data_IF_610302904884
#
_entry.id   IF_610302904884
#
_cell.length_a   1.000
_cell.length_b   1.000
_cell.length_c   1.000
_cell.angle_alpha   90.00
_cell.angle_beta   90.00
_cell.angle_gamma   90.00
#
_symmetry.space_group_name_H-M   'P 1'
#
loop_
_entity.id
_entity.type
_entity.pdbx_description
1 polymer ?
#
# COMPACT_ATOMS: atom_id res chain seq x y z
N UNK A 1 1.20 5.77 6.33
CA UNK A 1 0.69 5.66 5.43
C UNK A 1 0.08 7.01 4.81
N UNK A 2 0.69 7.26 3.06
CA UNK A 2 0.07 8.48 2.25
C UNK A 2 -0.03 8.24 1.00
N UNK A 3 -1.43 8.58 1.26
CA UNK A 3 -2.38 8.10 0.07
C UNK A 3 -2.05 9.53 -1.09
N UNK A 4 -1.72 8.73 -2.35
CA UNK A 4 -1.73 9.92 -3.54
C UNK A 4 -2.53 9.29 -4.45
N UNK A 5 -4.13 9.93 -4.49
CA UNK A 5 -5.23 9.25 -5.47
C UNK A 5 -4.98 10.00 -6.51
N UNK A 6 -4.42 11.02 -6.33
CA UNK A 6 -3.77 11.80 -7.92
C UNK A 6 -2.70 11.21 -8.60
N UNK A 7 -1.72 10.33 -8.10
CA UNK A 7 -0.54 10.14 -8.59
C UNK A 7 -0.92 8.97 -10.39
N UNK A 8 -0.49 9.26 -10.65
CA UNK A 8 0.26 8.69 -12.17
C UNK A 8 1.17 6.63 -11.69
N UNK A 9 0.21 5.71 -12.03
CA UNK A 9 0.66 4.53 -11.91
C UNK A 9 0.95 3.81 -12.76
N UNK A 10 2.27 3.48 -13.13
CA UNK A 10 2.80 3.14 -14.54
C UNK A 10 2.37 3.61 -15.70
N UNK A 11 1.72 5.17 -15.70
CA UNK A 11 1.64 5.61 -16.76
C UNK A 11 0.62 5.57 -16.91
N UNK A 12 -0.70 5.40 -16.13
CA UNK A 12 -2.05 5.08 -15.79
C UNK A 12 -2.40 6.88 -15.10
N UNK A 13 -3.66 7.64 -15.67
CA UNK A 13 -3.35 8.72 -15.08
C UNK A 13 -4.10 8.54 -13.98
N UNK A 14 -3.41 9.33 -12.71
CA UNK A 14 -4.92 9.34 -11.52
C UNK A 14 -5.55 7.78 -11.18
N UNK A 15 -4.81 6.70 -11.25
CA UNK A 15 -4.98 5.74 -10.92
C UNK A 15 -4.85 5.68 -8.82
N UNK A 16 -3.50 6.25 -9.20
CA UNK A 16 -3.63 6.45 -7.37
C UNK A 16 -2.79 5.07 -6.67
N UNK A 17 -2.33 5.63 -5.67
CA UNK A 17 -1.38 5.08 -4.75
C UNK A 17 -1.17 5.36 -3.62
N UNK A 18 -0.65 3.90 -2.63
CA UNK A 18 0.17 4.48 -0.71
C UNK A 18 0.79 4.17 -0.64
N UNK A 19 1.54 5.07 -0.33
CA UNK A 19 2.88 5.09 0.24
C UNK A 19 3.04 4.38 1.49
N UNK A 20 3.63 3.30 2.44
CA UNK A 20 3.85 2.84 3.41
C UNK A 20 5.46 3.11 3.96
N UNK A 21 5.01 4.17 4.83
CA UNK A 21 6.20 4.63 5.71
C UNK A 21 6.32 3.44 6.89
N UNK A 22 7.44 2.69 6.95
CA UNK A 22 7.58 2.22 8.20
C UNK A 22 8.65 3.22 9.30
N UNK A 23 7.84 2.85 10.61
CA UNK A 23 8.83 2.84 11.80
C UNK A 23 9.84 2.23 12.28
N UNK A 24 11.07 2.99 13.09
CA UNK A 24 12.19 2.46 13.47
C UNK A 24 11.68 2.70 14.96
N UNK A 25 13.01 2.41 15.43
CA UNK A 25 13.45 2.26 17.43
C UNK A 25 13.75 3.86 17.39
N UNK A 26 14.20 4.45 16.22
CA UNK A 26 14.74 5.89 16.23
C UNK A 26 14.27 6.84 15.45
N UNK A 27 13.24 6.58 14.85
CA UNK A 27 12.11 7.67 13.85
C UNK A 27 11.30 6.56 12.75
N UNK A 28 11.45 7.47 11.49
CA UNK A 28 11.25 6.85 10.24
C UNK A 28 12.12 5.68 10.28
N UNK A 29 11.47 4.69 9.90
CA UNK A 29 12.81 3.39 8.95
C UNK A 29 13.19 3.91 7.47
N UNK A 30 13.63 3.11 7.05
CA UNK A 30 14.56 3.01 5.59
C UNK A 30 14.21 3.93 4.53
N UNK A 31 14.92 4.74 3.92
CA UNK A 31 14.30 6.19 3.55
C UNK A 31 13.31 5.77 2.47
N UNK A 32 13.15 4.58 1.52
CA UNK A 32 12.15 4.06 0.64
C UNK A 32 11.08 3.89 1.43
N UNK A 33 9.89 4.15 0.80
CA UNK A 33 8.88 3.79 1.33
C UNK A 33 8.25 2.94 0.02
N UNK A 34 7.35 1.69 0.71
CA UNK A 34 6.73 0.66 0.38
C UNK A 34 5.18 1.31 -0.57
N UNK A 35 4.88 0.79 -1.85
CA UNK A 35 4.30 1.62 -2.79
C UNK A 35 3.14 0.44 -2.95
N UNK A 36 2.59 1.28 -2.98
CA UNK A 36 0.85 -0.32 -2.92
C UNK A 36 -0.03 0.88 -3.66
N UNK A 37 -0.37 0.01 -4.88
CA UNK A 37 -1.50 0.07 -5.95
C UNK A 37 -1.73 -1.00 -6.45
N UNK A 38 -3.34 -0.80 -6.93
CA UNK A 38 -4.29 -1.98 -7.62
C UNK A 38 -3.27 -2.75 -8.88
N UNK A 39 -1.80 -2.42 -9.34
CA UNK A 39 -1.27 -2.95 -10.09
C UNK A 39 0.04 -3.98 -8.72
N UNK A 40 -0.11 -4.27 -7.66
CA UNK A 40 0.35 -4.57 -6.64
C UNK A 40 0.20 -6.34 -6.72
N UNK A 41 0.90 -6.95 -6.36
CA UNK A 41 0.74 -8.79 -6.10
C UNK A 41 -0.27 -8.80 -5.14
N UNK A 42 -1.48 -9.40 -5.49
CA UNK A 42 -2.50 -9.96 -4.60
C UNK A 42 -3.56 -8.89 -4.51
N UNK A 43 -3.47 -7.83 -5.21
CA UNK A 43 -4.56 -6.36 -5.14
C UNK A 43 -5.39 -7.13 -6.73
N UNK A 44 -6.96 -7.55 -6.79
CA UNK A 44 -7.28 -7.77 -7.64
C UNK A 44 -7.61 -6.72 -8.90
N UNK A 45 -7.60 -7.19 -9.67
CA UNK A 45 -7.89 -5.85 -11.19
C UNK A 45 -6.47 -5.09 -11.40
N UNK A 46 -6.62 -4.01 -12.45
CA UNK A 46 -5.68 -3.67 -12.56
C UNK A 46 -5.77 -1.80 -12.43
N UNK A 47 -4.84 -0.85 -12.20
CA UNK A 47 -4.79 0.12 -12.29
C UNK A 47 -5.66 1.26 -13.50
N UNK A 48 -7.09 1.31 -13.40
CA UNK A 48 -7.42 2.18 -14.07
C UNK A 48 -7.30 3.81 -14.33
N UNK A 49 -7.75 4.79 -14.99
CA UNK A 49 -7.17 5.96 -15.05
C UNK A 49 -8.55 6.59 -13.81
N UNK A 50 -8.58 7.58 -13.64
CA UNK A 50 -9.24 8.12 -12.53
C UNK A 50 -10.29 7.37 -11.01
N UNK A 51 -9.27 6.11 -10.94
CA UNK A 51 -9.24 5.11 -9.81
C UNK A 51 -9.55 5.80 -8.73
N UNK A 52 -8.25 6.55 -8.58
CA UNK A 52 -7.96 7.25 -7.52
C UNK A 52 -7.79 6.37 -6.25
N UNK A 53 -7.00 5.23 -6.17
CA UNK A 53 -6.60 4.41 -5.23
C UNK A 53 -5.93 4.77 -3.91
N UNK A 54 -6.41 4.44 -2.82
CA UNK A 54 -5.66 5.35 -1.74
C UNK A 54 -6.37 6.49 -1.28
N UNK A 55 -7.35 6.58 -2.29
CA UNK A 55 -8.28 8.23 -1.49
C UNK A 55 -8.86 8.08 -0.48
N UNK A 56 -9.30 6.80 0.42
CA UNK A 56 -9.37 6.49 1.79
C UNK A 56 -8.46 5.38 2.22
N UNK A 57 -8.34 4.60 3.09
CA UNK A 57 -7.62 3.90 3.85
C UNK A 57 -7.96 3.71 5.46
N UNK A 58 -8.04 2.53 5.85
CA UNK A 58 -7.22 2.57 7.13
C UNK A 58 -6.91 1.37 7.55
N UNK A 59 -6.53 1.07 8.68
CA UNK A 59 -5.21 -0.10 9.35
C UNK A 59 -5.45 -0.79 10.33
N UNK A 60 -5.46 -2.08 10.65
CA UNK A 60 -5.40 -3.04 12.07
C UNK A 60 -5.14 -4.28 11.57
N UNK A 61 -4.92 -4.78 12.70
CA UNK A 61 -4.31 -5.67 12.62
C UNK A 61 -5.67 -6.87 12.86
N UNK A 62 -6.09 -7.01 11.53
CA UNK A 62 -7.52 -7.74 10.51
C UNK A 62 -7.93 -8.94 11.10
N UNK A 63 -6.36 -10.01 11.17
CA UNK A 63 -6.07 -11.43 11.42
C UNK A 63 -5.46 -11.69 12.19
N UNK A 64 -5.32 -10.84 13.55
CA UNK A 64 -4.52 -11.31 14.83
C UNK A 64 -3.26 -12.19 14.78
N UNK A 65 -2.42 -11.45 13.77
CA UNK A 65 -0.87 -12.00 13.06
C UNK A 65 0.35 -11.37 13.72
N UNK A 66 -0.23 -10.37 13.91
CA UNK A 66 0.76 -9.17 14.64
C UNK A 66 1.63 -8.07 13.92
N UNK A 67 0.96 -8.40 12.22
CA UNK A 67 1.25 -6.74 11.54
C UNK A 67 0.03 -6.13 10.63
N UNK A 68 -0.18 -4.90 11.04
CA UNK A 68 -1.20 -4.13 10.25
C UNK A 68 -1.85 -4.21 9.18
N UNK A 69 -2.60 -5.08 8.71
CA UNK A 69 -3.41 -5.08 7.97
C UNK A 69 -4.17 -3.85 7.39
N UNK A 70 -4.40 -3.25 5.94
CA UNK A 70 -4.56 -2.56 5.67
C UNK A 70 -5.86 -3.00 4.56
N UNK A 71 -6.87 -1.74 4.73
CA UNK A 71 -8.06 -1.46 3.92
C UNK A 71 -7.90 -0.56 2.60
N UNK A 72 -8.06 -0.31 1.44
CA UNK A 72 -7.91 0.71 0.56
C UNK A 72 -9.22 1.09 -0.20
N UNK A 73 -9.58 2.54 -0.36
CA UNK A 73 -10.56 2.55 -1.33
C UNK A 73 -10.12 3.39 -2.60
N UNK A 74 -11.12 3.13 -3.66
CA UNK A 74 -11.42 3.88 -4.62
C UNK A 74 -12.40 4.76 -4.66
N UNK A 75 -12.33 5.86 -5.28
CA UNK A 75 -13.53 6.93 -5.53
C UNK A 75 -14.11 6.77 -6.51
N UNK A 76 -14.12 5.92 -7.64
CA UNK A 76 -14.64 5.18 -9.12
C UNK A 76 -15.98 4.23 -8.62
N UNK A 77 -16.96 4.51 -9.21
CA UNK A 77 -18.40 3.32 -9.37
C UNK A 77 -18.11 2.03 -9.66
N UNK A 78 -16.30 1.60 -9.77
CA UNK A 78 -16.64 0.18 -10.19
C UNK A 78 -15.55 -0.78 -9.54
N UNK A 79 -14.85 -0.05 -8.62
CA UNK A 79 -13.80 -0.97 -7.96
C UNK A 79 -14.08 -1.09 -6.71
N UNK A 80 -14.97 -2.49 -5.91
CA UNK A 80 -15.14 -2.33 -3.92
C UNK A 80 -13.82 -1.95 -3.12
N UNK A 81 -13.49 -2.08 -2.11
CA UNK A 81 -12.49 -1.77 -1.47
C UNK A 81 -11.99 -3.21 -1.38
N UNK A 82 -10.56 -2.79 -1.21
CA UNK A 82 -9.12 -3.60 -1.78
C UNK A 82 -8.29 -4.12 -0.41
N UNK A 83 -8.39 -5.28 0.09
CA UNK A 83 -7.46 -5.58 0.89
C UNK A 83 -6.29 -5.82 1.09
N UNK A 84 -5.28 -5.87 2.08
CA UNK A 84 -3.97 -5.72 1.35
C UNK A 84 -3.29 -5.79 2.39
N UNK A 85 -2.30 -6.82 3.10
CA UNK A 85 -1.35 -7.23 4.01
C UNK A 85 -0.13 -6.37 3.80
N UNK A 86 -0.14 -5.32 5.38
CA UNK A 86 1.29 -4.63 4.95
C UNK A 86 2.48 -5.19 5.79
N UNK A 87 3.34 -6.24 5.00
CA UNK A 87 4.37 -6.35 5.86
C UNK A 87 5.25 -5.84 5.33
N UNK A 88 6.34 -5.83 6.34
CA UNK A 88 7.91 -5.29 6.53
C UNK A 88 8.62 -5.75 5.83
N UNK A 89 9.18 -5.80 4.31
CA UNK A 89 9.94 -6.13 3.72
C UNK A 89 11.45 -6.83 5.09
N UNK A 90 11.22 -8.41 5.09
CA UNK A 90 11.97 -8.90 5.82
C UNK A 90 13.37 -7.80 5.70
N UNK A 91 13.90 -7.42 6.28
CA UNK A 91 16.27 -7.14 6.77
C UNK A 91 16.65 -8.28 5.82
N UNK A 92 17.20 -7.86 4.90
CA UNK A 92 18.06 -9.01 3.96
C UNK A 92 19.02 -9.67 5.09
N UNK A 93 19.45 -10.58 5.20
CA UNK A 93 20.00 -11.90 5.86
C UNK A 93 21.75 -10.78 5.87
N UNK A 94 21.84 -10.42 7.21
CA UNK A 94 23.32 -10.06 7.81
C UNK A 94 23.58 -11.38 8.15
N UNK A 95 24.34 -12.43 7.43
CA UNK A 95 25.19 -13.14 8.22
C UNK A 95 24.78 -13.51 9.53
N UNK A 96 24.72 -15.03 9.62
CA UNK A 96 25.30 -15.89 10.13
C UNK A 96 26.14 -17.00 9.18
N UNK A 97 27.83 -16.61 9.70
CA UNK A 97 28.65 -17.46 9.10
C UNK A 97 29.94 -16.22 9.44
#
# INVERSE_FOLDING_TARGET
>A
MIGTPYGSQNGVDRAGFVSVVYGSATGLGPSEPAVISQNSVNIPGAAEADDNFGSAFTSADLDADGYADMVVGTRTRTSGPFGTRVRRPSCGAAEQG
#
